data_IF_997721513545
#
_entry.id   IF_997721513545
#
_cell.length_a   1.000
_cell.length_b   1.000
_cell.length_c   1.000
_cell.angle_alpha   90.00
_cell.angle_beta   90.00
_cell.angle_gamma   90.00
#
_symmetry.space_group_name_H-M   'P 1'
#
loop_
_entity.id
_entity.type
_entity.pdbx_description
1 polymer ?
#
# COMPACT_ATOMS: atom_id res chain seq x y z
N UNK A 1 35.33 -21.24 -7.74
CA UNK A 1 34.08 -22.21 -8.40
C UNK A 1 33.15 -21.27 -8.40
N UNK A 2 31.94 -20.20 -8.86
CA UNK A 2 31.13 -19.91 -8.33
C UNK A 2 29.61 -20.26 -8.84
N UNK A 3 28.79 -21.04 -8.04
CA UNK A 3 27.39 -21.79 -8.47
C UNK A 3 26.43 -20.51 -8.35
N UNK A 4 26.59 -19.74 -9.60
CA UNK A 4 25.23 -19.47 -9.91
C UNK A 4 24.09 -19.89 -10.54
N UNK A 5 23.44 -20.71 -9.05
CA UNK A 5 22.05 -21.38 -9.49
C UNK A 5 21.31 -20.43 -11.09
N UNK A 6 20.89 -20.70 -11.92
CA UNK A 6 20.06 -20.42 -12.54
C UNK A 6 18.47 -20.02 -12.32
N UNK A 7 18.40 -19.34 -11.96
CA UNK A 7 16.72 -18.83 -11.68
C UNK A 7 15.93 -19.11 -12.85
N UNK A 8 15.60 -20.44 -12.99
CA UNK A 8 14.39 -20.34 -13.92
C UNK A 8 13.47 -19.13 -13.52
N UNK A 9 13.21 -18.32 -14.83
CA UNK A 9 12.68 -17.47 -14.43
C UNK A 9 10.27 -18.44 -14.42
N UNK A 10 9.88 -18.59 -13.47
CA UNK A 10 8.79 -19.29 -13.14
C UNK A 10 8.01 -18.53 -14.59
N UNK A 11 7.59 -18.96 -15.36
CA UNK A 11 6.54 -18.21 -16.73
C UNK A 11 5.08 -18.30 -15.41
N UNK A 12 4.75 -17.48 -15.27
CA UNK A 12 3.33 -17.25 -14.28
C UNK A 12 2.11 -16.96 -15.16
N UNK A 13 1.39 -17.97 -15.37
CA UNK A 13 0.41 -17.97 -16.29
C UNK A 13 -0.83 -17.17 -15.51
N UNK A 14 -1.02 -16.17 -15.83
CA UNK A 14 -1.71 -14.59 -15.23
C UNK A 14 -2.95 -15.14 -15.87
N UNK A 15 -2.88 -15.74 -16.96
CA UNK A 15 -4.60 -16.01 -17.60
C UNK A 15 -5.47 -14.60 -18.04
N UNK A 16 -6.55 -14.80 -18.38
CA UNK A 16 -7.66 -14.18 -18.20
C UNK A 16 -7.89 -13.68 -16.86
N UNK A 17 -7.23 -13.39 -16.31
CA UNK A 17 -7.56 -13.40 -14.64
C UNK A 17 -8.07 -11.87 -14.65
N UNK A 18 -9.39 -11.40 -13.63
CA UNK A 18 -9.86 -10.18 -13.07
C UNK A 18 -8.69 -9.69 -12.34
N UNK A 19 -8.09 -8.93 -11.96
CA UNK A 19 -7.21 -7.99 -11.29
C UNK A 19 -8.17 -6.86 -10.58
N UNK A 20 -7.51 -6.73 -9.50
CA UNK A 20 -7.74 -5.12 -9.31
C UNK A 20 -6.26 -4.30 -9.97
N UNK A 21 -7.08 -3.15 -10.55
CA UNK A 21 -6.07 -1.27 -11.15
C UNK A 21 -5.58 -1.24 -9.78
N UNK A 22 -6.49 -0.73 -8.77
CA UNK A 22 -5.61 -0.37 -7.55
C UNK A 22 -5.61 -1.15 -6.43
N UNK A 23 -4.72 -1.11 -5.92
CA UNK A 23 -4.53 -2.72 -4.44
C UNK A 23 -3.48 -2.05 -3.30
N UNK A 24 -4.61 -2.29 -2.43
CA UNK A 24 -4.37 -1.65 -0.95
C UNK A 24 -3.33 -2.99 -0.06
N UNK A 25 -2.57 -2.87 0.68
CA UNK A 25 -1.81 -4.34 1.36
C UNK A 25 -1.38 -3.43 2.84
N UNK A 26 -1.64 -3.97 3.57
CA UNK A 26 -1.71 -4.21 5.06
C UNK A 26 -0.44 -4.92 5.07
N UNK A 27 0.54 -4.58 5.65
CA UNK A 27 2.43 -5.72 5.60
C UNK A 27 2.13 -6.21 6.99
N UNK A 28 1.63 -6.86 7.83
CA UNK A 28 0.83 -7.35 8.74
C UNK A 28 2.00 -8.69 8.91
N UNK A 29 2.20 -8.97 10.22
CA UNK A 29 2.88 -9.96 10.72
C UNK A 29 4.40 -10.21 10.82
N UNK A 30 5.47 -9.25 10.47
CA UNK A 30 6.95 -9.09 10.22
C UNK A 30 7.32 -9.69 11.95
N UNK A 31 6.26 -8.76 12.93
CA UNK A 31 7.07 -9.05 14.27
C UNK A 31 6.46 -10.67 14.81
N UNK A 32 5.46 -11.26 14.40
CA UNK A 32 4.79 -12.53 14.93
C UNK A 32 5.95 -13.26 14.58
N UNK A 33 6.11 -13.46 12.84
CA UNK A 33 6.98 -13.97 12.32
C UNK A 33 8.49 -14.02 12.96
N UNK A 34 9.28 -13.14 13.45
CA UNK A 34 10.33 -13.18 13.96
C UNK A 34 10.49 -14.35 15.14
N UNK A 35 9.26 -13.65 15.85
CA UNK A 35 9.27 -14.53 17.47
C UNK A 35 8.86 -15.92 17.00
N UNK A 36 8.21 -16.08 16.01
CA UNK A 36 7.68 -17.66 16.12
C UNK A 36 9.27 -18.54 15.45
N UNK A 37 10.24 -17.52 15.20
CA UNK A 37 11.47 -18.22 14.68
C UNK A 37 12.38 -18.00 15.44
N UNK A 38 12.29 -17.10 16.88
CA UNK A 38 13.44 -17.15 17.42
C UNK A 38 14.82 -16.17 17.44
N UNK A 39 13.76 -15.05 16.49
CA UNK A 39 14.58 -13.96 16.21
C UNK A 39 14.31 -12.56 16.26
N UNK A 40 15.27 -11.73 16.48
CA UNK A 40 14.65 -9.98 16.58
C UNK A 40 13.74 -9.59 16.05
N UNK A 41 12.74 -9.14 16.68
CA UNK A 41 11.84 -8.59 15.42
C UNK A 41 11.99 -7.63 14.29
N UNK A 42 13.19 -7.07 13.97
CA UNK A 42 13.93 -6.46 13.18
C UNK A 42 14.40 -7.28 12.20
N UNK A 43 14.65 -8.65 12.65
CA UNK A 43 14.51 -9.58 11.33
C UNK A 43 13.49 -9.74 10.84
N UNK A 44 12.18 -9.76 10.96
CA UNK A 44 11.13 -9.92 10.67
C UNK A 44 10.52 -8.67 9.72
N UNK A 45 10.95 -7.32 10.01
CA UNK A 45 10.98 -6.22 9.32
C UNK A 45 11.94 -6.00 7.88
N UNK A 46 13.39 -6.86 8.08
CA UNK A 46 13.93 -7.02 7.12
C UNK A 46 13.55 -8.26 5.72
N UNK A 47 13.12 -9.42 6.87
CA UNK A 47 12.62 -9.82 5.46
C UNK A 47 10.97 -9.78 4.36
N UNK A 48 10.34 -8.54 5.69
CA UNK A 48 9.11 -8.44 5.13
C UNK A 48 9.57 -7.27 4.02
N UNK A 49 10.53 -6.23 4.01
CA UNK A 49 10.92 -5.54 3.25
C UNK A 49 11.54 -6.17 2.06
N UNK A 50 12.57 -7.16 1.65
CA UNK A 50 12.33 -8.10 0.90
C UNK A 50 11.18 -8.34 -0.15
N UNK A 51 10.21 -8.99 0.73
CA UNK A 51 8.65 -9.83 0.25
C UNK A 51 8.13 -8.65 -0.51
N UNK A 52 8.23 -7.09 -0.17
CA UNK A 52 7.56 -5.84 -0.67
C UNK A 52 8.47 -6.22 -1.81
N UNK A 53 9.38 -5.95 -2.15
CA UNK A 53 9.97 -5.97 -3.73
C UNK A 53 9.54 -7.26 -4.33
N UNK A 54 9.05 -8.75 -3.72
CA UNK A 54 8.78 -9.64 -5.06
C UNK A 54 7.31 -9.23 -4.82
N UNK A 55 5.97 -8.97 -3.89
CA UNK A 55 5.15 -8.39 -4.08
C UNK A 55 4.98 -7.02 -5.78
N UNK A 56 5.84 -6.51 -5.82
CA UNK A 56 5.64 -5.37 -6.49
C UNK A 56 5.94 -5.96 -7.91
N UNK A 57 7.31 -6.91 -8.27
CA UNK A 57 7.38 -7.52 -9.16
C UNK A 57 6.05 -8.29 -10.03
N UNK A 58 5.17 -9.27 -8.61
CA UNK A 58 4.35 -10.07 -9.00
C UNK A 58 3.35 -8.80 -9.09
N UNK A 59 2.82 -7.83 -8.70
CA UNK A 59 2.43 -6.70 -9.26
C UNK A 59 1.49 -6.46 -10.50
N UNK A 60 3.11 -5.98 -10.88
CA UNK A 60 3.39 -6.02 -12.27
C UNK A 60 2.85 -6.40 -13.50
N UNK A 61 3.23 -7.80 -13.15
CA UNK A 61 3.24 -9.13 -14.02
C UNK A 61 1.79 -9.13 -13.96
N UNK A 62 1.15 -9.16 -12.94
CA UNK A 62 -0.36 -8.92 -13.15
C UNK A 62 -1.11 -7.65 -13.91
N UNK A 63 -0.37 -7.17 -13.80
CA UNK A 63 -0.76 -5.61 -14.83
C UNK A 63 -1.82 -4.92 -13.58
N UNK A 64 -1.54 -4.97 -12.38
CA UNK A 64 -2.10 -3.97 -11.54
C UNK A 64 -1.07 -2.29 -11.75
N UNK A 65 -2.17 -1.44 -11.53
CA UNK A 65 -1.38 0.01 -12.02
C UNK A 65 -0.82 0.69 -10.69
N UNK A 66 -1.86 0.79 -9.63
CA UNK A 66 -1.25 0.93 -8.46
C UNK A 66 -1.63 0.27 -6.73
N UNK A 67 0.11 0.33 -6.62
CA UNK A 67 -0.36 -0.48 -5.43
C UNK A 67 0.16 0.39 -3.89
N UNK A 68 -1.01 0.46 -3.04
CA UNK A 68 -0.52 1.16 -2.00
C UNK A 68 -0.73 -0.32 -0.52
N UNK A 69 1.00 0.05 -0.42
CA UNK A 69 1.34 -0.40 1.30
C UNK A 69 1.91 0.47 2.00
N UNK A 70 0.82 -0.23 3.62
CA UNK A 70 0.83 0.19 4.77
C UNK A 70 2.44 -0.21 5.19
N UNK A 71 3.36 0.79 5.27
CA UNK A 71 4.69 0.88 5.77
C UNK A 71 4.93 1.49 7.12
N UNK A 72 4.38 2.40 7.36
CA UNK A 72 4.50 2.94 8.97
C UNK A 72 3.22 3.97 9.32
N UNK A 73 2.24 3.70 10.30
CA UNK A 73 1.18 4.28 11.14
C UNK A 73 1.40 5.47 11.69
N UNK A 74 0.47 6.40 11.68
CA UNK A 74 0.70 7.21 13.11
C UNK A 74 0.76 6.45 14.66
N UNK A 75 0.38 5.44 14.70
CA UNK A 75 0.04 4.60 15.73
C UNK A 75 1.10 4.23 15.93
N UNK A 76 2.62 3.80 15.11
CA UNK A 76 3.88 3.19 15.09
C UNK A 76 4.68 3.50 16.13
N UNK A 77 4.78 5.22 16.35
CA UNK A 77 5.37 6.18 16.72
C UNK A 77 5.17 5.69 18.39
N UNK A 78 3.95 5.05 18.39
CA UNK A 78 4.12 4.71 20.10
C UNK A 78 4.85 3.39 20.60
N UNK A 79 5.65 2.91 19.73
CA UNK A 79 6.47 2.15 19.74
C UNK A 79 7.63 2.07 20.32
N UNK A 80 8.28 1.25 21.18
CA UNK A 80 9.78 1.37 20.98
C UNK A 80 10.46 2.28 20.99
N UNK A 81 11.50 3.34 21.45
CA UNK A 81 11.98 3.92 20.51
C UNK A 81 13.33 3.03 19.65
N UNK A 82 13.64 2.21 20.10
CA UNK A 82 14.67 0.94 19.57
C UNK A 82 14.08 0.76 18.27
N UNK A 83 13.05 0.13 18.15
CA UNK A 83 12.26 -0.53 17.01
C UNK A 83 11.96 0.96 15.83
N UNK A 84 11.31 1.81 16.30
CA UNK A 84 11.22 3.25 15.44
C UNK A 84 12.26 3.48 14.50
N UNK A 85 13.28 4.05 15.76
CA UNK A 85 14.06 4.44 15.19
C UNK A 85 14.99 3.04 13.93
N UNK A 86 15.15 2.12 14.27
CA UNK A 86 15.64 1.00 13.46
C UNK A 86 14.82 1.02 12.25
N UNK A 87 13.21 1.08 12.31
CA UNK A 87 12.74 0.59 10.88
C UNK A 87 12.92 2.91 9.99
N UNK A 88 13.05 3.71 11.00
CA UNK A 88 13.69 4.86 10.14
C UNK A 88 14.89 4.82 9.47
N UNK A 89 15.65 4.13 10.01
CA UNK A 89 17.16 3.75 9.14
C UNK A 89 16.87 2.79 8.52
N UNK A 90 16.04 1.20 8.22
CA UNK A 90 15.90 0.65 7.21
C UNK A 90 15.41 0.89 5.88
N UNK A 91 14.02 1.97 6.32
CA UNK A 91 13.36 2.47 5.24
C UNK A 91 14.53 3.49 4.27
N UNK A 92 15.41 4.11 4.69
CA UNK A 92 16.62 4.89 4.13
C UNK A 92 17.28 4.24 3.60
N UNK A 93 17.85 3.09 4.08
CA UNK A 93 18.48 2.06 3.27
C UNK A 93 18.22 1.30 2.49
N UNK A 94 16.40 0.89 2.36
CA UNK A 94 15.69 0.04 1.31
C UNK A 94 15.35 0.69 0.35
N UNK A 95 15.87 2.26 -0.07
CA UNK A 95 15.37 2.62 -1.08
C UNK A 95 16.45 3.11 -2.07
N UNK A 96 17.51 3.26 -1.69
CA UNK A 96 18.88 3.43 -2.51
C UNK A 96 19.18 1.89 -2.86
N UNK A 97 19.12 0.90 -2.37
CA UNK A 97 18.94 -0.83 -2.20
C UNK A 97 18.38 -0.87 -3.36
N UNK A 98 16.76 -1.04 -3.27
CA UNK A 98 15.72 -1.41 -4.18
C UNK A 98 15.73 -0.69 -5.56
N UNK A 99 15.56 0.69 -5.54
CA UNK A 99 16.01 1.47 -6.48
C UNK A 99 16.51 1.07 -8.41
N UNK A 100 17.35 0.39 -8.42
CA UNK A 100 17.29 -0.10 -9.49
C UNK A 100 17.16 -1.33 -9.97
N UNK A 101 16.20 -2.24 -9.29
CA UNK A 101 15.14 -3.26 -9.49
C UNK A 101 13.73 -2.24 -9.70
N UNK A 102 13.34 -1.64 -9.02
CA UNK A 102 12.20 -1.30 -8.91
C UNK A 102 12.03 -0.13 -10.68
N UNK A 103 13.57 0.30 -11.50
CA UNK A 103 13.20 1.01 -12.35
C UNK A 103 13.62 0.27 -13.28
N UNK A 104 14.22 -1.37 -12.98
CA UNK A 104 14.26 -2.31 -14.20
C UNK A 104 12.66 -2.86 -14.61
N UNK A 105 11.52 -2.24 -12.97
CA UNK A 105 10.36 -3.11 -13.39
C UNK A 105 9.53 -1.98 -13.77
N UNK A 106 10.22 -1.03 -14.35
CA UNK A 106 9.26 0.52 -14.58
C UNK A 106 8.50 0.86 -13.54
N UNK A 107 8.96 0.85 -12.44
CA UNK A 107 7.87 0.58 -11.40
C UNK A 107 8.18 2.62 -10.64
N UNK A 108 6.80 3.54 -10.54
CA UNK A 108 7.26 5.02 -9.59
C UNK A 108 6.94 4.58 -8.85
N UNK A 109 7.86 5.35 -7.46
CA UNK A 109 7.71 5.28 -6.42
C UNK A 109 6.88 6.98 -6.10
N UNK A 110 5.72 6.50 -4.94
CA UNK A 110 5.36 8.08 -4.54
C UNK A 110 5.37 7.78 -2.77
N UNK A 111 4.37 8.31 -1.86
CA UNK A 111 4.40 8.37 -0.99
C UNK A 111 3.19 9.28 -0.06
N UNK A 112 2.29 8.33 1.23
CA UNK A 112 1.67 9.41 1.20
C UNK A 112 1.64 9.13 2.83
N UNK A 113 0.98 10.00 3.30
CA UNK A 113 1.09 10.57 4.61
C UNK A 113 1.08 12.08 5.25
N UNK A 114 1.49 11.95 6.35
CA UNK A 114 1.71 13.13 6.98
C UNK A 114 3.95 13.36 7.56
N UNK A 115 4.57 14.59 6.31
CA UNK A 115 5.80 13.92 6.42
C UNK A 115 6.39 14.87 7.70
N UNK A 116 5.63 16.02 8.42
CA UNK A 116 6.19 16.88 9.10
C UNK A 116 6.80 16.13 10.45
N UNK A 117 6.19 15.42 10.73
CA UNK A 117 7.31 14.51 11.98
C UNK A 117 8.48 13.44 11.75
N UNK A 118 8.65 13.09 10.35
CA UNK A 118 9.47 12.22 9.88
C UNK A 118 10.93 13.29 9.62
N UNK A 119 11.57 11.85 10.47
CA UNK A 119 13.24 12.52 10.28
C UNK A 119 13.82 13.25 9.38
N UNK A 120 14.31 14.46 9.29
CA UNK A 120 14.81 14.87 7.77
C UNK A 120 15.47 13.84 6.53
N UNK A 121 16.53 12.99 7.49
CA UNK A 121 16.89 12.28 6.27
C UNK A 121 15.76 10.96 5.13
N UNK A 122 14.66 10.56 5.82
CA UNK A 122 13.57 10.13 5.94
C UNK A 122 12.92 10.67 4.68
N UNK A 123 12.67 12.34 5.11
CA UNK A 123 11.91 13.23 3.70
C UNK A 123 12.78 13.31 2.38
N UNK A 124 14.19 13.28 2.67
CA UNK A 124 15.08 13.62 1.52
C UNK A 124 14.79 12.63 0.39
N UNK A 125 15.43 11.32 1.42
CA UNK A 125 14.91 9.95 0.84
C UNK A 125 13.86 10.05 -0.15
N UNK A 126 12.97 10.29 0.43
CA UNK A 126 11.46 10.17 -0.31
C UNK A 126 11.31 10.96 -1.45
N UNK A 127 11.81 12.65 -1.50
CA UNK A 127 11.65 13.12 -2.65
C UNK A 127 12.46 12.97 -3.66
N UNK A 128 13.77 12.18 -3.42
CA UNK A 128 14.64 11.85 -3.89
C UNK A 128 14.50 10.70 -4.85
N UNK A 129 13.20 9.52 -4.31
CA UNK A 129 12.88 8.51 -4.59
C UNK A 129 11.87 9.39 -5.70
N UNK A 130 10.75 9.83 -5.18
CA UNK A 130 10.17 10.20 -6.27
C UNK A 130 10.25 11.13 -7.54
N UNK A 131 11.42 11.89 -7.31
CA UNK A 131 12.10 12.38 -8.41
C UNK A 131 12.55 11.49 -9.43
N UNK A 132 13.20 10.52 -8.91
CA UNK A 132 14.36 9.44 -9.74
C UNK A 132 13.26 9.27 -10.47
N UNK A 133 12.03 8.17 -9.82
CA UNK A 133 10.96 7.41 -10.73
C UNK A 133 9.96 7.91 -11.31
N UNK A 134 9.43 9.28 -11.45
CA UNK A 134 8.43 9.72 -11.34
C UNK A 134 7.77 9.54 -13.27
N UNK A 135 9.15 9.37 -14.60
CA UNK A 135 8.79 9.04 -15.63
C UNK A 135 8.56 7.67 -15.61
N UNK A 136 9.05 6.58 -14.64
CA UNK A 136 8.45 5.05 -14.35
C UNK A 136 7.25 4.83 -15.40
N UNK A 137 6.96 3.97 -16.07
CA UNK A 137 5.34 3.97 -16.71
C UNK A 137 4.54 2.34 -16.56
N UNK A 138 5.01 1.62 -15.89
CA UNK A 138 4.23 0.48 -15.40
C UNK A 138 3.51 0.47 -13.80
N UNK A 139 3.86 0.88 -13.20
CA UNK A 139 3.04 0.58 -12.12
C UNK A 139 3.40 1.77 -11.11
N UNK A 140 2.59 2.15 -9.60
CA UNK A 140 2.85 3.15 -9.25
C UNK A 140 2.53 2.43 -7.82
N UNK A 141 3.64 2.67 -7.01
CA UNK A 141 3.95 1.90 -5.79
C UNK A 141 3.85 3.34 -4.71
N UNK A 142 2.65 3.48 -3.99
CA UNK A 142 2.58 4.31 -2.84
C UNK A 142 2.94 3.42 -1.53
N UNK A 143 3.97 4.06 -0.80
CA UNK A 143 4.10 4.01 0.38
C UNK A 143 3.44 4.56 1.36
N UNK A 144 2.74 4.52 2.17
CA UNK A 144 2.05 4.95 3.46
C UNK A 144 2.61 4.95 4.19
N UNK A 145 3.52 6.41 4.67
CA UNK A 145 4.50 6.49 5.83
C UNK A 145 3.88 7.58 7.00
N UNK A 146 4.10 7.37 7.92
CA UNK A 146 3.56 8.19 8.76
C UNK A 146 2.43 8.36 8.66
N UNK A 147 1.44 7.77 8.07
CA UNK A 147 0.23 7.52 7.55
C UNK A 147 -1.03 6.91 8.41
N UNK A 148 -2.06 7.87 8.70
CA UNK A 148 -3.21 7.10 9.05
C UNK A 148 -4.73 7.90 8.39
N UNK A 149 -5.99 7.40 7.95
CA UNK A 149 -7.10 7.87 7.36
C UNK A 149 -7.49 8.79 8.02
N UNK A 150 -7.71 8.49 9.55
CA UNK A 150 -8.50 10.01 9.94
C UNK A 150 -7.46 10.97 10.12
N UNK A 151 -6.07 11.41 9.93
CA UNK A 151 -5.10 12.23 9.92
C UNK A 151 -5.35 12.85 8.52
N UNK A 152 -5.74 12.07 7.72
CA UNK A 152 -5.38 12.26 6.23
C UNK A 152 -7.37 13.10 5.94
N UNK A 153 -8.24 12.49 6.53
CA UNK A 153 -9.38 13.06 6.35
C UNK A 153 -9.53 14.53 7.63
N UNK A 154 -8.84 14.36 8.56
CA UNK A 154 -8.48 15.43 9.14
C UNK A 154 -8.18 16.71 8.28
N UNK A 155 -7.08 16.73 7.47
CA UNK A 155 -6.05 17.32 7.01
C UNK A 155 -7.25 17.64 5.64
N UNK A 156 -7.56 17.22 4.98
CA UNK A 156 -8.85 17.34 4.09
C UNK A 156 -9.80 18.56 4.30
N UNK A 157 -10.07 17.90 5.22
CA UNK A 157 -11.54 19.15 6.12
C UNK A 157 -10.70 20.04 6.37
N UNK A 158 -9.39 20.43 6.99
CA UNK A 158 -8.91 21.85 7.47
C UNK A 158 -8.61 22.57 6.04
N UNK A 159 -8.07 21.54 5.28
CA UNK A 159 -8.11 22.13 3.65
C UNK A 159 -9.63 23.16 3.38
N UNK A 160 -10.61 22.43 3.16
CA UNK A 160 -11.81 23.27 2.77
C UNK A 160 -12.36 24.01 3.95
N UNK A 161 -12.22 23.63 5.45
CA UNK A 161 -12.66 24.97 6.73
C UNK A 161 -11.86 25.96 6.06
N UNK A 162 -10.43 25.90 5.23
CA UNK A 162 -9.56 27.28 5.23
C UNK A 162 -10.56 27.76 3.92
N UNK A 163 -10.92 27.25 2.61
CA UNK A 163 -11.30 27.74 1.42
C UNK A 163 -13.36 28.55 2.14
N UNK A 164 -13.82 27.69 3.28
CA UNK A 164 -14.69 28.43 3.64
C UNK A 164 -14.61 29.98 4.71
N UNK A 165 -13.99 29.71 5.53
CA UNK A 165 -12.92 30.87 5.72
C UNK A 165 -12.91 32.44 4.89
N UNK A 166 -11.90 32.01 3.78
CA UNK A 166 -11.73 32.87 2.88
C UNK A 166 -12.97 33.91 1.71
N UNK A 167 -14.05 32.75 1.88
CA UNK A 167 -14.89 32.60 1.53
C UNK A 167 -15.21 32.61 -0.36
N UNK A 168 -14.37 31.16 -0.40
CA UNK A 168 -13.96 30.51 -1.46
C UNK A 168 -15.18 29.62 -2.22
N UNK A 169 -15.55 29.00 -0.52
CA UNK A 169 -16.84 27.90 -1.09
C UNK A 169 -17.97 28.31 0.27
N UNK A 170 -19.32 27.97 -0.07
CA UNK A 170 -20.17 28.47 0.80
C UNK A 170 -19.83 26.77 1.38
N UNK A 171 -20.42 26.75 2.98
CA UNK A 171 -20.69 25.58 3.82
C UNK A 171 -21.46 24.29 2.77
N UNK A 172 -22.48 25.12 2.80
CA UNK A 172 -23.85 24.01 1.92
C UNK A 172 -23.25 23.56 0.45
N UNK A 173 -22.00 24.14 -0.17
CA UNK A 173 -21.49 23.44 -1.32
C UNK A 173 -20.71 22.50 -1.55
N UNK A 174 -20.35 22.13 0.25
CA UNK A 174 -19.26 21.14 0.90
C UNK A 174 -19.87 19.95 -0.28
N UNK A 175 -19.06 18.49 -1.08
CA UNK A 175 -19.31 17.84 -1.39
C UNK A 175 -18.29 16.72 -0.86
N UNK A 176 -18.41 15.72 -1.24
CA UNK A 176 -17.79 14.11 -1.20
C UNK A 176 -17.07 13.70 -2.16
N UNK A 177 -16.69 14.68 -2.93
CA UNK A 177 -15.66 14.88 -3.94
C UNK A 177 -14.93 16.07 -3.66
N UNK A 178 -15.16 17.03 -3.19
CA UNK A 178 -14.14 18.05 -2.55
C UNK A 178 -13.66 17.37 -1.23
N UNK A 179 -14.08 16.46 -0.49
CA UNK A 179 -13.33 15.98 0.42
C UNK A 179 -11.95 14.81 -0.53
N UNK A 180 -12.58 13.89 -0.94
CA UNK A 180 -11.27 13.23 -2.27
C UNK A 180 -10.74 14.36 -2.44
N UNK A 181 -10.78 15.20 -3.44
CA UNK A 181 -9.87 16.34 -4.07
C UNK A 181 -8.86 16.72 -2.96
N UNK A 182 -9.16 16.88 -1.84
CA UNK A 182 -8.37 17.11 -0.87
C UNK A 182 -7.69 16.32 0.21
N UNK A 183 -7.61 14.96 -0.23
CA UNK A 183 -6.65 14.22 0.01
C UNK A 183 -5.37 14.07 -0.09
N UNK A 184 -4.38 13.10 0.33
CA UNK A 184 -2.92 13.36 0.21
C UNK A 184 -2.53 12.86 -1.28
N UNK A 185 -3.50 12.12 -2.00
CA UNK A 185 -3.01 11.50 -3.29
C UNK A 185 -4.06 11.56 -3.93
N UNK A 186 -5.37 12.84 -3.99
CA UNK A 186 -6.17 12.58 -4.90
C UNK A 186 -6.39 12.26 -6.71
N UNK A 187 -5.04 12.01 -6.76
CA UNK A 187 -4.92 11.55 -8.19
C UNK A 187 -4.64 10.10 -8.46
N UNK A 188 -4.71 9.34 -7.66
CA UNK A 188 -4.82 7.74 -6.94
C UNK A 188 -5.79 7.26 -7.14
N UNK A 189 -6.43 6.69 -7.63
CA UNK A 189 -7.56 5.94 -7.75
C UNK A 189 -8.11 5.13 -6.52
N UNK A 190 -9.14 4.84 -5.99
CA UNK A 190 -9.29 4.28 -4.42
C UNK A 190 -9.00 2.52 -4.73
N UNK A 191 -9.05 2.08 -4.14
CA UNK A 191 -8.56 0.78 -3.91
C UNK A 191 -9.16 -0.39 -3.79
N UNK A 192 -9.62 -1.38 -4.87
CA UNK A 192 -10.36 -1.80 -5.58
C UNK A 192 -10.56 -3.21 -4.40
N UNK A 193 -9.56 -3.72 -3.94
CA UNK A 193 -9.02 -4.62 -3.07
C UNK A 193 -8.03 -4.22 -2.20
N UNK A 194 -8.37 -4.63 -0.85
CA UNK A 194 -7.32 -4.56 0.28
C UNK A 194 -7.33 -6.18 0.87
N UNK A 195 -5.80 -5.98 0.39
CA UNK A 195 -5.22 -7.50 1.11
C UNK A 195 -4.61 -7.43 2.63
N UNK A 196 -5.22 -8.10 3.39
CA UNK A 196 -4.71 -8.14 4.76
C UNK A 196 -3.99 -9.66 5.34
N UNK A 197 -2.72 -9.68 5.40
CA UNK A 197 -1.97 -10.82 6.06
C UNK A 197 -1.77 -11.18 7.52
N UNK A 198 -2.13 -12.12 8.02
CA UNK A 198 -1.57 -12.53 9.21
C UNK A 198 -3.12 -12.54 10.00
N UNK A 199 -4.19 -12.88 9.37
CA UNK A 199 -5.29 -13.75 9.92
C UNK A 199 -5.99 -12.18 11.05
N UNK A 200 -5.57 -11.03 10.70
CA UNK A 200 -6.59 -9.75 11.51
C UNK A 200 -7.15 -8.99 10.55
N UNK A 201 -8.83 -8.94 10.42
CA UNK A 201 -10.01 -8.27 9.79
C UNK A 201 -9.95 -6.96 10.46
N UNK A 202 -9.56 -6.25 9.95
CA UNK A 202 -9.90 -4.80 10.33
C UNK A 202 -8.38 -4.02 9.39
N UNK A 203 -9.41 -2.68 9.38
CA UNK A 203 -8.30 -1.43 8.47
C UNK A 203 -7.20 -1.12 9.14
N UNK A 204 -7.27 -1.08 10.37
CA UNK A 204 -6.06 -0.20 11.31
C UNK A 204 -6.16 0.82 11.19
N UNK A 205 -6.69 1.66 10.49
CA UNK A 205 -6.60 3.22 10.12
C UNK A 205 -6.12 3.25 8.66
N UNK A 206 -6.16 2.05 8.16
CA UNK A 206 -5.36 2.66 6.16
C UNK A 206 -6.31 3.05 5.66
N UNK A 207 -6.57 3.67 4.74
CA UNK A 207 -6.91 4.27 3.55
C UNK A 207 -8.73 4.17 4.33
N UNK A 208 -8.82 5.29 5.09
CA UNK A 208 -10.84 5.05 5.38
C UNK A 208 -11.46 5.41 4.27
N UNK A 209 -11.47 6.30 3.81
CA UNK A 209 -12.02 7.19 3.10
C UNK A 209 -12.52 6.41 1.76
N UNK A 210 -10.88 5.64 0.94
CA UNK A 210 -10.86 5.32 0.15
C UNK A 210 -11.23 3.82 -0.19
N UNK A 211 -11.88 3.20 1.12
CA UNK A 211 -11.05 1.92 1.11
C UNK A 211 -13.17 1.43 1.44
N UNK A 212 -14.19 2.81 1.24
CA UNK A 212 -15.51 2.71 1.48
C UNK A 212 -16.20 1.36 0.27
N UNK A 213 -15.74 0.95 -0.81
CA UNK A 213 -15.66 -0.20 -1.41
C UNK A 213 -15.67 -0.80 -2.23
N UNK A 214 -14.04 -0.80 -1.42
CA UNK A 214 -12.93 -1.61 -1.22
C UNK A 214 -13.69 -3.79 -1.23
N UNK A 215 -13.09 -4.44 -1.83
CA UNK A 215 -13.24 -5.65 -1.34
C UNK A 215 -12.37 -6.05 -0.59
N UNK A 216 -12.17 -6.79 0.47
CA UNK A 216 -11.33 -7.16 1.66
C UNK A 216 -10.95 -8.27 1.79
N UNK A 217 -9.52 -8.95 1.51
CA UNK A 217 -9.09 -10.65 1.62
C UNK A 217 -8.20 -10.52 2.71
N UNK A 218 -8.20 -11.52 3.15
CA UNK A 218 -7.04 -11.85 4.88
C UNK A 218 -6.96 -13.29 4.53
N UNK A 219 -5.25 -13.51 4.80
CA UNK A 219 -4.94 -14.74 5.12
C UNK A 219 -3.80 -14.81 6.35
N UNK A 220 -4.04 -16.42 7.16
CA UNK A 220 -3.47 -16.62 8.00
C UNK A 220 -2.05 -16.53 8.22
N UNK A 221 -1.53 -16.42 7.03
CA UNK A 221 0.28 -16.12 6.32
C UNK A 221 1.08 -15.25 7.01
N UNK A 222 1.80 -15.12 7.31
CA UNK A 222 2.75 -14.06 8.21
C UNK A 222 3.38 -13.09 6.70
N UNK A 223 2.97 -11.92 6.66
CA UNK A 223 3.46 -11.05 6.09
C UNK A 223 4.99 -11.62 5.31
N UNK A 224 6.22 -11.91 5.79
CA UNK A 224 7.19 -12.31 5.12
C UNK A 224 7.16 -13.52 4.46
N UNK A 225 6.66 -14.73 4.60
CA UNK A 225 6.23 -15.82 4.17
C UNK A 225 5.03 -15.64 2.82
N UNK A 226 4.15 -14.40 2.67
CA UNK A 226 3.52 -14.26 2.12
C UNK A 226 3.53 -13.81 0.97
N UNK A 227 3.26 -14.90 -0.60
CA UNK A 227 4.06 -15.37 -1.52
C UNK A 227 2.98 -15.05 -2.77
N UNK A 228 3.47 -15.56 -3.90
CA UNK A 228 3.13 -15.59 -4.83
C UNK A 228 1.23 -15.86 -5.04
N UNK A 229 1.39 -17.28 -4.37
CA UNK A 229 0.53 -17.95 -4.08
C UNK A 229 -1.11 -17.83 -3.19
N UNK A 230 -0.26 -16.79 -2.57
CA UNK A 230 -1.54 -16.12 -1.84
C UNK A 230 -2.26 -14.90 -2.31
N UNK A 231 -1.10 -14.23 -2.94
CA UNK A 231 -1.74 -13.04 -4.00
C UNK A 231 -2.71 -13.42 -5.34
N UNK A 232 -1.87 -14.80 -5.92
CA UNK A 232 -3.41 -15.25 -7.20
C UNK A 232 -4.02 -15.72 -6.13
N UNK A 233 -4.55 -16.57 -5.22
CA UNK A 233 -5.65 -16.60 -4.75
C UNK A 233 -6.36 -15.52 -3.82
N UNK A 234 -5.65 -14.55 -3.61
CA UNK A 234 -6.56 -13.39 -3.32
C UNK A 234 -7.09 -12.91 -4.50
N UNK A 235 -6.75 -12.74 -6.01
CA UNK A 235 -6.87 -12.26 -7.44
C UNK A 235 -8.13 -13.08 -7.83
N UNK A 236 -8.09 -14.36 -8.09
CA UNK A 236 -9.03 -15.36 -7.79
C UNK A 236 -10.21 -15.04 -7.20
N UNK A 237 -10.28 -15.37 -5.53
CA UNK A 237 -11.14 -14.57 -5.07
C UNK A 237 -12.11 -13.34 -5.36
N UNK A 238 -10.96 -12.45 -5.74
CA UNK A 238 -11.83 -10.99 -5.78
C UNK A 238 -12.32 -11.44 -7.51
N UNK A 239 -11.63 -12.11 -8.00
CA UNK A 239 -12.59 -12.34 -9.31
C UNK A 239 -14.09 -12.67 -9.80
N UNK A 240 -14.17 -13.31 -8.44
CA UNK A 240 -15.34 -14.12 -8.15
C UNK A 240 -16.39 -13.23 -8.01
N UNK A 241 -15.84 -11.98 -7.21
CA UNK A 241 -16.61 -11.27 -6.26
C UNK A 241 -17.92 -10.25 -7.47
N UNK A 242 -18.72 -10.02 -7.40
CA UNK A 242 -19.88 -8.79 -8.11
C UNK A 242 -20.00 -7.64 -6.77
N UNK A 243 -19.07 -6.35 -6.92
CA UNK A 243 -18.98 -5.35 -6.50
C UNK A 243 -20.68 -4.48 -6.77
N UNK A 244 -21.08 -4.79 -5.90
CA UNK A 244 -22.47 -4.15 -6.34
C UNK A 244 -22.61 -2.69 -5.39
N UNK A 245 -22.46 -1.46 -6.04
CA UNK A 245 -22.26 -0.21 -5.29
C UNK A 245 -23.68 0.05 -4.84
N UNK A 246 -24.45 -1.05 -4.46
CA UNK A 246 -25.88 -0.58 -3.79
C UNK A 246 -27.14 -1.37 -4.86
N UNK A 247 -26.29 -1.54 -6.24
CA UNK A 247 -27.68 -1.61 -7.22
C UNK A 247 -27.35 -3.12 -7.37
N UNK A 248 -28.86 -3.41 -7.59
CA UNK A 248 -29.26 -5.14 -7.87
C UNK A 248 -28.60 -5.75 -9.45
N UNK A 249 -28.35 -7.18 -9.03
CA UNK A 249 -27.03 -7.77 -9.66
C UNK A 249 -28.27 -7.96 -11.01
N UNK A 250 -27.73 -8.03 -11.92
CA UNK A 250 -28.06 -8.19 -13.48
C UNK A 250 -29.28 -9.74 -13.62
N UNK A 251 -29.14 -10.73 -12.58
CA UNK A 251 -29.41 -12.10 -12.62
C UNK A 251 -30.84 -11.59 -11.95
N UNK A 252 -30.96 -10.83 -10.82
CA UNK A 252 -32.04 -10.24 -10.00
C UNK A 252 -33.28 -9.41 -11.11
N UNK A 253 -32.31 -8.48 -12.10
CA UNK A 253 -33.70 -7.85 -12.86
C UNK A 253 -34.27 -8.95 -14.11
N UNK A 254 -34.26 -10.05 -14.24
CA UNK A 254 -34.61 -10.84 -15.13
C UNK A 254 -35.96 -11.64 -14.64
N UNK A 255 -36.14 -11.73 -13.68
CA UNK A 255 -37.63 -12.18 -12.40
C UNK A 255 -38.66 -11.24 -11.97
#
# INVERSE_FOLDING_TARGET
>A
MAIFGNKQEKTYDTGDLKVPVSLGVIMDGNGRWATKRHLPRSAGHKVGAENLKELCRNCVRYGVKYLTVYAFSTENWSRPQGEVDFLMKLFVELFDKYDPELAEEGIRVRFTGDDTELPQKVRDVCRTAEERSKDRPNMQLIVALNYGGRREILSSCRKIAAQVKDGSIDPEDITEQMISDNLYLPDVPDPELIIRPSGEMRLSNFLLWESAYSEFWVSDTLWPDFGYEDLTQAFRDFAQRDRRFGGLSKKETQT
#
